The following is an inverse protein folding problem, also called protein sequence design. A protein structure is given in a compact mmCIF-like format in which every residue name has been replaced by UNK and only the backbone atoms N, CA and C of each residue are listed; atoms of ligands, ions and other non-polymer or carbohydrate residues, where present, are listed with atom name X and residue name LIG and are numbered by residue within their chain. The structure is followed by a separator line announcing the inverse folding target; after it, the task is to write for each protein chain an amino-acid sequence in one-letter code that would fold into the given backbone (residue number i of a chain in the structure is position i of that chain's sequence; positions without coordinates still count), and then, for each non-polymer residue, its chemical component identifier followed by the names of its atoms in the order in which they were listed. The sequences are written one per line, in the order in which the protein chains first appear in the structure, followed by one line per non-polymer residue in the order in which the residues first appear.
data_IF_148872362507
#
_entry.id   IF_148872362507
#
_cell.length_a   1.000
_cell.length_b   1.000
_cell.length_c   1.000
_cell.angle_alpha   90.00
_cell.angle_beta   90.00
_cell.angle_gamma   90.00
#
_symmetry.space_group_name_H-M   'P 1'
#
loop_
_entity.id
_entity.type
_entity.pdbx_description
1 polymer ?
#
# COMPACT_ATOMS: atom_id res chain seq x y z
N UNK A 1 27.16 -25.65 1.48
CA UNK A 1 27.40 -24.75 -0.10
C UNK A 1 26.27 -23.54 0.06
N UNK A 2 25.87 -22.72 0.26
CA UNK A 2 24.89 -21.92 0.15
C UNK A 2 24.49 -20.98 -0.84
N UNK A 3 23.74 -21.09 -1.81
CA UNK A 3 23.58 -20.70 -3.40
C UNK A 3 22.76 -19.78 -2.96
N UNK A 4 22.20 -19.15 -3.82
CA UNK A 4 21.48 -17.83 -4.02
C UNK A 4 19.57 -18.29 -4.21
N UNK A 5 18.91 -18.33 -2.91
CA UNK A 5 17.48 -18.64 -3.22
C UNK A 5 16.68 -18.20 -3.46
N UNK A 6 16.59 -16.69 -4.05
CA UNK A 6 15.75 -15.99 -5.41
C UNK A 6 16.15 -14.76 -6.04
N UNK A 7 15.86 -14.77 -7.21
CA UNK A 7 15.65 -14.08 -8.05
C UNK A 7 14.64 -13.46 -8.90
N UNK A 8 14.84 -12.21 -8.97
CA UNK A 8 13.49 -11.38 -9.56
C UNK A 8 13.65 -11.48 -11.03
N UNK A 9 12.25 -11.83 -11.26
CA UNK A 9 12.02 -12.09 -13.19
C UNK A 9 12.33 -11.37 -13.38
N UNK A 10 13.23 -11.29 -14.94
CA UNK A 10 13.18 -10.12 -15.46
C UNK A 10 12.43 -9.72 -16.92
N UNK A 11 11.96 -10.86 -16.94
CA UNK A 11 10.57 -10.74 -18.16
C UNK A 11 9.71 -9.49 -18.27
N UNK A 12 9.78 -8.86 -18.90
CA UNK A 12 8.74 -7.81 -19.02
C UNK A 12 7.38 -8.36 -19.82
N UNK A 13 5.77 -8.10 -18.91
CA UNK A 13 4.85 -8.29 -19.33
C UNK A 13 4.54 -7.57 -20.68
N UNK A 14 3.76 -7.78 -21.93
CA UNK A 14 3.35 -7.41 -22.32
C UNK A 14 1.45 -8.02 -23.11
N UNK A 15 1.07 -6.66 -22.21
CA UNK A 15 -0.49 -6.73 -22.50
C UNK A 15 -1.16 -5.51 -22.70
N UNK A 16 -2.37 -5.55 -22.79
CA UNK A 16 -3.11 -3.95 -22.80
C UNK A 16 -2.63 -3.47 -21.13
N UNK A 17 -2.89 -2.35 -21.38
CA UNK A 17 -2.49 -1.16 -19.68
C UNK A 17 -4.20 -1.72 -19.05
N UNK A 18 -5.19 -2.14 -19.31
CA UNK A 18 -6.09 -2.54 -18.27
C UNK A 18 -5.85 -3.63 -18.00
N UNK A 19 -5.31 -4.99 -18.85
CA UNK A 19 -4.99 -5.89 -18.07
C UNK A 19 -3.53 -5.72 -16.82
N UNK A 20 -2.90 -5.13 -17.24
CA UNK A 20 -1.63 -4.75 -16.74
C UNK A 20 -2.47 -4.05 -15.05
N UNK A 21 -3.13 -3.06 -15.23
CA UNK A 21 -4.08 -2.37 -13.99
C UNK A 21 -4.84 -3.34 -12.85
N UNK A 22 -5.80 -4.24 -13.82
CA UNK A 22 -5.68 -4.97 -13.01
C UNK A 22 -5.41 -6.23 -12.30
N UNK A 23 -3.94 -6.43 -13.02
CA UNK A 23 -3.34 -7.28 -12.57
C UNK A 23 -2.10 -6.86 -11.39
N UNK A 24 -2.31 -5.40 -11.49
CA UNK A 24 -1.60 -5.12 -10.59
C UNK A 24 -2.47 -4.57 -9.05
N UNK A 25 -3.55 -4.38 -9.34
CA UNK A 25 -4.62 -4.35 -8.58
C UNK A 25 -4.85 -5.82 -7.57
N UNK A 26 -5.00 -6.62 -8.51
CA UNK A 26 -5.07 -8.51 -7.62
C UNK A 26 -3.54 -8.29 -7.04
N UNK A 27 -2.78 -8.15 -7.29
CA UNK A 27 -1.31 -8.32 -6.23
C UNK A 27 -1.22 -7.45 -5.31
N UNK A 28 -1.93 -6.06 -5.51
CA UNK A 28 -1.52 -5.45 -4.43
C UNK A 28 -2.78 -5.92 -3.33
N UNK A 29 -4.24 -6.33 -3.68
CA UNK A 29 -5.10 -6.65 -2.81
C UNK A 29 -4.47 -8.09 -2.31
N UNK A 30 -3.92 -9.07 -2.77
CA UNK A 30 -3.15 -10.14 -2.38
C UNK A 30 -2.16 -9.83 -1.15
N UNK A 31 -0.90 -9.13 -1.74
CA UNK A 31 -0.41 -8.38 -0.66
C UNK A 31 -0.73 -8.30 0.36
N UNK A 32 -1.45 -7.03 0.35
CA UNK A 32 -2.03 -6.09 1.47
C UNK A 32 -3.07 -7.65 2.52
N UNK A 33 -4.14 -8.45 1.93
CA UNK A 33 -4.61 -9.37 2.50
C UNK A 33 -3.86 -9.87 3.46
N UNK A 34 -2.27 -10.67 2.75
CA UNK A 34 -1.26 -11.42 3.37
C UNK A 34 -0.70 -10.77 4.38
N UNK A 35 -0.90 -9.49 4.66
CA UNK A 35 -0.08 -9.09 5.63
C UNK A 35 -1.06 -8.47 7.23
N UNK A 36 -2.37 -8.80 6.63
CA UNK A 36 -3.58 -8.06 7.41
C UNK A 36 -3.66 -9.57 8.44
N UNK A 37 -2.91 -10.09 8.89
CA UNK A 37 -3.00 -11.40 9.99
C UNK A 37 -2.11 -10.98 11.22
N UNK A 38 -3.06 -10.61 12.02
CA UNK A 38 -2.67 -10.26 13.49
C UNK A 38 -3.50 -10.02 14.80
N UNK A 39 -3.01 -10.74 15.86
CA UNK A 39 -3.89 -10.90 16.97
C UNK A 39 -3.87 -9.24 17.56
N UNK A 40 -3.65 -8.40 17.33
CA UNK A 40 -3.36 -7.46 17.92
C UNK A 40 -4.19 -6.24 16.92
N UNK A 41 -4.87 -5.05 16.99
CA UNK A 41 -5.42 -4.30 16.08
C UNK A 41 -4.24 -3.72 15.29
N UNK A 42 -4.16 -3.34 14.31
CA UNK A 42 -3.40 -3.08 13.08
C UNK A 42 -3.95 -1.59 12.70
N UNK A 43 -2.53 -0.67 12.78
CA UNK A 43 -2.63 1.14 12.40
C UNK A 43 -1.94 0.81 11.01
N UNK A 44 -2.76 2.01 10.41
CA UNK A 44 -1.68 1.96 8.83
C UNK A 44 -1.23 3.65 8.96
N UNK A 45 0.35 3.93 8.25
CA UNK A 45 0.82 5.15 8.17
C UNK A 45 -0.03 5.57 6.88
N UNK A 46 -0.57 6.90 6.78
CA UNK A 46 -0.84 7.25 5.23
C UNK A 46 -0.08 8.44 5.56
N UNK A 47 0.66 8.89 4.21
CA UNK A 47 0.79 10.09 4.00
C UNK A 47 0.17 11.17 2.83
N UNK A 48 0.30 11.91 2.11
CA UNK A 48 0.19 12.71 1.20
C UNK A 48 0.11 11.69 -0.37
N UNK A 49 1.12 10.88 -0.66
CA UNK A 49 1.30 9.93 -1.44
C UNK A 49 0.40 8.70 -2.01
N UNK A 50 0.40 8.28 -3.19
CA UNK A 50 -0.22 7.53 -3.54
C UNK A 50 -0.30 6.42 -2.94
N UNK A 51 1.34 5.52 -2.86
CA UNK A 51 1.75 4.86 -2.02
C UNK A 51 0.80 3.79 -1.04
N UNK A 52 0.90 5.11 -0.17
CA UNK A 52 0.32 4.78 1.71
C UNK A 52 -1.28 4.85 1.25
N UNK A 53 -1.88 5.26 -0.05
CA UNK A 53 -3.31 5.63 0.06
C UNK A 53 -3.50 4.05 -0.93
N UNK A 54 -2.64 3.73 -1.52
CA UNK A 54 -2.97 2.35 -2.14
C UNK A 54 -3.43 1.35 -1.22
N UNK A 55 -2.36 1.04 -0.13
CA UNK A 55 -2.00 0.21 0.75
C UNK A 55 -3.37 0.46 1.53
N UNK A 56 -3.77 1.63 2.42
CA UNK A 56 -5.12 2.06 2.88
C UNK A 56 -6.20 1.73 2.48
N UNK A 57 -5.99 1.85 0.93
CA UNK A 57 -7.75 1.85 -0.04
C UNK A 57 -7.93 -0.29 0.07
N UNK A 58 -6.57 -0.36 -0.03
CA UNK A 58 -7.25 -2.29 0.37
C UNK A 58 -7.42 -2.68 1.15
N UNK A 59 -6.45 -2.01 2.49
CA UNK A 59 -7.14 -2.60 3.66
C UNK A 59 -8.13 -2.55 4.28
N UNK A 60 -8.73 -1.51 3.83
CA UNK A 60 -10.11 -0.87 4.30
C UNK A 60 -10.85 -1.73 3.81
N UNK A 61 -10.99 -2.81 2.66
CA UNK A 61 -12.16 -3.93 2.20
C UNK A 61 -11.76 -4.70 2.90
N UNK A 62 -10.66 -5.32 4.24
CA UNK A 62 -10.70 -6.50 4.86
C UNK A 62 -10.83 -6.12 5.98
N UNK A 63 -10.57 -4.66 6.37
CA UNK A 63 -10.88 -4.20 8.25
C UNK A 63 -11.51 -3.08 7.60
N UNK A 64 -12.86 -2.69 7.87
CA UNK A 64 -13.21 -1.73 7.75
C UNK A 64 -13.38 -0.16 8.34
N UNK A 65 -12.65 -1.03 9.83
CA UNK A 65 -12.76 -0.02 11.39
C UNK A 65 -11.29 0.14 11.42
N UNK A 66 -10.05 0.41 9.73
CA UNK A 66 -8.59 0.32 9.90
C UNK A 66 -8.36 1.83 10.45
N UNK A 67 -7.69 1.76 11.26
CA UNK A 67 -7.44 3.40 11.76
C UNK A 67 -5.99 3.92 11.21
N UNK A 68 -6.14 5.01 10.26
CA UNK A 68 -4.78 5.78 9.85
C UNK A 68 -4.24 6.94 10.73
N UNK A 69 -3.10 6.87 10.10
CA UNK A 69 -2.37 7.76 11.06
C UNK A 69 -0.93 8.37 10.29
N UNK A 70 -1.24 9.84 10.36
CA UNK A 70 -0.25 10.93 9.41
C UNK A 70 0.76 11.51 10.80
N UNK A 71 1.90 11.87 10.21
CA UNK A 71 2.70 12.64 11.29
C UNK A 71 2.45 14.07 10.48
N UNK A 72 2.25 15.37 10.89
CA UNK A 72 2.42 17.05 10.44
C UNK A 72 3.60 17.18 10.78
N UNK A 73 4.10 18.78 10.28
CA UNK A 73 5.58 19.23 10.59
C UNK A 73 4.79 21.22 10.44
N UNK A 74 5.98 21.46 11.27
CA UNK A 74 5.25 22.68 11.52
C UNK A 74 5.81 23.50 9.71
N UNK A 75 7.06 23.15 9.14
CA UNK A 75 7.32 23.73 8.07
C UNK A 75 6.27 22.93 7.11
N UNK A 76 5.59 23.97 6.54
CA UNK A 76 4.46 23.51 5.39
C UNK A 76 5.31 22.57 4.04
N UNK A 77 6.45 23.17 3.80
CA UNK A 77 7.14 22.22 2.99
C UNK A 77 7.04 20.79 2.83
N UNK A 78 7.59 20.44 4.33
CA UNK A 78 7.49 18.72 4.60
C UNK A 78 6.04 18.09 5.15
N UNK A 79 5.10 19.01 4.98
CA UNK A 79 3.88 18.65 5.76
C UNK A 79 2.82 18.23 4.85
N UNK A 80 2.38 16.78 4.96
CA UNK A 80 1.76 16.20 4.04
C UNK A 80 0.02 15.96 4.72
N UNK A 81 -0.25 16.64 5.87
CA UNK A 81 -1.23 16.21 6.50
C UNK A 81 -2.72 16.53 5.53
N UNK A 82 -1.97 17.82 5.46
CA UNK A 82 -3.49 18.00 4.50
C UNK A 82 -3.90 17.76 3.44
N UNK A 83 -3.33 16.56 2.87
CA UNK A 83 -3.05 16.03 1.74
C UNK A 83 -3.59 13.98 1.74
N UNK A 84 -3.04 13.92 3.05
CA UNK A 84 -3.38 12.69 3.54
C UNK A 84 -4.55 12.71 4.14
N UNK A 85 -5.61 13.63 4.94
CA UNK A 85 -6.70 14.25 5.40
C UNK A 85 -7.80 14.20 3.93
N UNK A 86 -7.14 14.34 2.98
CA UNK A 86 -8.37 13.62 1.29
C UNK A 86 -8.58 12.57 1.33
N UNK A 87 -7.84 11.50 1.71
CA UNK A 87 -7.82 10.11 1.78
C UNK A 87 -8.85 9.68 2.46
N UNK A 88 -8.21 9.96 4.16
CA UNK A 88 -8.82 9.55 5.10
C UNK A 88 -10.29 8.98 5.08
#
# INVERSE_FOLDING_TARGET
DVGRYWNLPTEIRSEGDDRLADGVRDRMQASVAAHMVSDVPIGYFLSGGIDSAVVLSHAVAVNPAAKAFSIGFEDPKYDESAQAAKVA
#
